data_IF_216619594978
#
_entry.id   IF_216619594978
#
_cell.length_a   1.000
_cell.length_b   1.000
_cell.length_c   1.000
_cell.angle_alpha   90.00
_cell.angle_beta   90.00
_cell.angle_gamma   90.00
#
_symmetry.space_group_name_H-M   'P 1'
#
loop_
_entity.id
_entity.type
_entity.pdbx_description
1 polymer ?
#
# COMPACT_ATOMS: atom_id res chain seq x y z
N UNK A 1 -29.32 32.19 25.55
CA UNK A 1 -29.03 32.93 24.23
C UNK A 1 -27.71 32.22 23.82
N UNK A 2 -27.30 31.82 22.37
CA UNK A 2 -26.20 32.19 21.89
C UNK A 2 -25.32 33.17 21.95
N UNK A 3 -23.90 33.41 22.20
CA UNK A 3 -22.88 34.67 22.52
C UNK A 3 -22.28 34.75 20.94
N UNK A 4 -22.39 33.51 19.60
CA UNK A 4 -21.73 33.46 18.83
C UNK A 4 -23.38 33.92 17.70
N UNK A 5 -23.10 35.17 17.18
CA UNK A 5 -23.91 35.53 16.03
C UNK A 5 -24.03 34.46 14.34
N UNK A 6 -24.86 34.46 13.51
CA UNK A 6 -25.00 34.09 12.54
C UNK A 6 -23.38 35.01 11.55
N UNK A 7 -22.86 36.00 12.12
CA UNK A 7 -22.01 36.78 11.48
C UNK A 7 -20.52 35.99 11.83
N UNK A 8 -20.96 35.92 13.21
CA UNK A 8 -19.16 35.41 13.84
C UNK A 8 -19.38 33.91 13.32
N UNK A 9 -20.18 33.43 13.30
CA UNK A 9 -19.72 31.99 12.40
C UNK A 9 -19.39 32.14 11.19
N UNK A 10 -20.09 33.07 10.42
CA UNK A 10 -19.74 32.92 9.10
C UNK A 10 -17.84 33.48 8.80
N UNK A 11 -17.84 34.36 10.20
CA UNK A 11 -16.30 34.86 9.61
C UNK A 11 -15.37 33.91 10.14
N UNK A 12 -15.76 32.71 10.92
CA UNK A 12 -14.84 31.61 11.18
C UNK A 12 -14.48 30.46 10.39
N UNK A 13 -15.71 30.36 9.66
CA UNK A 13 -15.78 29.84 8.32
C UNK A 13 -14.47 30.21 7.34
N UNK A 14 -14.70 31.55 7.35
CA UNK A 14 -13.90 32.16 6.36
C UNK A 14 -12.82 31.55 6.52
N UNK A 15 -12.53 32.21 7.96
CA UNK A 15 -10.89 31.70 8.62
C UNK A 15 -10.21 30.48 8.68
N UNK A 16 -10.60 29.24 8.34
CA UNK A 16 -10.59 28.05 8.26
C UNK A 16 -10.71 27.30 7.09
N UNK A 17 -11.37 28.18 5.63
CA UNK A 17 -11.47 27.38 4.63
C UNK A 17 -10.71 26.86 4.22
N UNK A 18 -9.50 27.96 4.31
CA UNK A 18 -8.03 27.02 3.46
C UNK A 18 -7.24 25.93 4.52
N UNK A 19 -7.52 25.77 6.06
CA UNK A 19 -7.26 24.44 6.63
C UNK A 19 -8.04 23.65 5.81
N UNK A 20 -9.12 23.86 5.74
CA UNK A 20 -10.32 22.66 5.28
C UNK A 20 -10.09 21.77 4.23
N UNK A 21 -9.49 22.98 3.13
CA UNK A 21 -8.94 22.88 1.99
C UNK A 21 -7.34 22.26 1.98
N UNK A 22 -6.86 22.36 3.07
CA UNK A 22 -5.63 21.67 3.03
C UNK A 22 -5.86 20.54 3.82
N UNK A 23 -6.44 19.93 4.47
CA UNK A 23 -6.93 18.80 5.22
C UNK A 23 -7.30 18.13 4.28
N UNK A 24 -8.56 18.12 3.76
CA UNK A 24 -9.23 17.46 2.39
C UNK A 24 -8.00 16.86 0.85
N UNK A 25 -7.12 17.93 1.13
CA UNK A 25 -6.21 17.63 -0.04
C UNK A 25 -5.05 17.12 -0.13
N UNK A 26 -4.39 17.70 1.46
CA UNK A 26 -2.97 16.97 1.90
C UNK A 26 -3.29 15.76 2.50
N UNK A 27 -4.46 15.61 3.10
CA UNK A 27 -4.96 14.53 4.11
C UNK A 27 -6.20 13.27 3.93
N UNK A 28 -6.12 12.70 2.90
CA UNK A 28 -7.47 12.26 2.43
C UNK A 28 -7.68 10.90 3.28
N UNK A 29 -7.07 10.35 3.94
CA UNK A 29 -7.13 9.26 4.20
C UNK A 29 -6.58 7.92 3.25
N UNK A 30 -6.86 6.71 3.92
CA UNK A 30 -6.70 5.12 3.52
C UNK A 30 -7.38 5.49 2.23
N UNK A 31 -7.37 4.83 1.30
CA UNK A 31 -7.83 4.65 0.06
C UNK A 31 -8.92 3.57 0.11
N UNK A 32 -8.71 2.69 0.93
CA UNK A 32 -9.27 1.26 1.17
C UNK A 32 -9.38 0.37 -0.22
N UNK A 33 -8.18 0.43 -0.28
CA UNK A 33 -7.65 -0.19 -1.32
C UNK A 33 -7.45 -1.19 -1.19
N UNK A 34 -6.96 -2.62 -1.97
CA UNK A 34 -5.46 -3.64 -0.93
C UNK A 34 -4.57 -3.24 -1.16
N UNK A 35 -4.22 -3.62 -0.23
CA UNK A 35 -2.07 -3.68 0.16
C UNK A 35 -1.74 -4.69 0.18
N UNK A 36 -0.60 -4.98 -0.60
CA UNK A 36 -0.12 -6.27 -0.49
C UNK A 36 0.98 -6.32 0.67
N UNK A 37 0.73 -7.31 1.34
CA UNK A 37 1.37 -7.84 2.59
C UNK A 37 3.14 -8.07 2.22
N UNK A 38 3.62 -8.16 1.20
CA UNK A 38 4.97 -8.11 0.90
C UNK A 38 5.33 -7.67 -0.44
N UNK A 39 6.31 -6.94 -0.68
CA UNK A 39 7.29 -6.84 -2.27
C UNK A 39 8.22 -7.35 -2.16
N UNK A 40 8.12 -8.24 -3.90
CA UNK A 40 9.73 -8.86 -3.90
C UNK A 40 10.21 -8.42 -4.86
N UNK A 41 11.60 -7.86 -4.99
CA UNK A 41 12.05 -7.58 -5.93
C UNK A 41 13.31 -8.59 -6.43
N UNK A 42 13.24 -9.05 -7.85
CA UNK A 42 13.69 -9.77 -8.85
C UNK A 42 14.43 -9.22 -9.46
N UNK A 43 15.70 -9.27 -9.57
CA UNK A 43 16.29 -9.05 -11.44
C UNK A 43 15.79 -8.66 -12.21
N UNK A 44 15.90 -8.32 -13.50
CA UNK A 44 14.84 -7.92 -14.42
C UNK A 44 14.86 -8.83 -15.63
N UNK A 45 16.24 -9.40 -15.62
CA UNK A 45 16.68 -10.58 -16.61
C UNK A 45 16.20 -12.23 -16.07
N UNK A 46 15.57 -12.13 -14.98
CA UNK A 46 15.53 -13.54 -14.47
C UNK A 46 14.01 -13.63 -13.95
N UNK A 47 12.97 -12.81 -14.62
CA UNK A 47 11.79 -12.42 -14.46
C UNK A 47 11.07 -13.66 -15.47
N UNK A 48 10.33 -14.60 -15.32
CA UNK A 48 9.35 -14.97 -16.22
C UNK A 48 7.96 -15.23 -15.90
N UNK A 49 7.27 -15.46 -16.81
CA UNK A 49 5.69 -15.18 -16.41
C UNK A 49 5.23 -16.47 -15.44
N UNK A 50 5.70 -17.83 -14.99
CA UNK A 50 6.01 -18.88 -14.20
C UNK A 50 6.73 -18.52 -13.08
N UNK A 51 7.50 -17.64 -13.05
CA UNK A 51 7.82 -17.03 -11.53
C UNK A 51 7.43 -17.09 -10.31
N UNK A 52 5.85 -16.85 -10.37
CA UNK A 52 5.43 -16.61 -8.74
C UNK A 52 5.14 -18.09 -8.34
N UNK A 53 4.46 -18.92 -9.14
CA UNK A 53 4.20 -20.32 -9.38
C UNK A 53 5.64 -21.23 -8.73
N UNK A 54 6.43 -20.78 -9.22
CA UNK A 54 8.04 -21.53 -9.10
C UNK A 54 8.37 -21.49 -7.45
N UNK A 55 8.56 -19.92 -7.10
CA UNK A 55 8.34 -19.24 -5.57
C UNK A 55 7.53 -19.90 -5.05
N UNK A 56 6.16 -20.22 -5.20
CA UNK A 56 5.17 -20.73 -4.45
C UNK A 56 5.60 -22.15 -4.44
N UNK A 57 6.00 -23.15 -5.50
CA UNK A 57 6.53 -24.27 -5.25
C UNK A 57 7.75 -24.51 -3.97
N UNK A 58 8.63 -23.78 -4.09
CA UNK A 58 10.05 -23.87 -3.75
C UNK A 58 9.78 -23.34 -2.22
N UNK A 59 8.84 -22.35 -1.80
CA UNK A 59 8.28 -21.91 -0.34
C UNK A 59 7.89 -23.25 0.30
N UNK A 60 6.82 -24.15 -0.27
CA UNK A 60 5.82 -25.06 -0.12
C UNK A 60 7.15 -26.32 -0.06
N UNK A 61 8.38 -26.68 -1.11
CA UNK A 61 9.20 -27.97 -0.51
C UNK A 61 10.06 -27.31 0.62
N UNK A 62 10.48 -26.05 0.94
CA UNK A 62 11.29 -25.57 1.98
C UNK A 62 10.62 -26.43 3.10
N UNK A 63 9.28 -26.02 3.34
CA UNK A 63 8.53 -26.12 4.50
C UNK A 63 8.61 -27.45 4.66
N UNK A 64 8.19 -28.02 3.57
CA UNK A 64 8.11 -29.82 3.38
C UNK A 64 9.11 -30.61 3.97
N UNK A 65 10.53 -29.84 3.63
CA UNK A 65 12.01 -30.44 4.14
C UNK A 65 12.66 -30.33 5.44
N UNK A 66 11.58 -29.52 6.40
CA UNK A 66 11.49 -29.10 7.96
C UNK A 66 10.37 -29.44 8.77
N UNK A 67 9.92 -30.38 7.57
CA UNK A 67 8.16 -31.27 8.81
C UNK A 67 7.32 -30.52 7.79
N UNK A 68 6.79 -29.70 7.22
CA UNK A 68 5.71 -29.16 7.00
C UNK A 68 5.30 -27.87 7.26
N UNK A 69 4.14 -27.36 6.92
CA UNK A 69 3.73 -25.54 7.32
C UNK A 69 3.03 -25.54 8.68
N UNK A 70 2.60 -26.79 9.18
CA UNK A 70 2.13 -26.97 10.51
C UNK A 70 3.06 -26.88 12.18
N UNK A 71 3.87 -28.04 11.28
CA UNK A 71 5.13 -28.06 12.23
C UNK A 71 6.17 -26.97 12.00
N UNK A 72 5.83 -26.26 11.53
CA UNK A 72 6.62 -24.69 11.04
C UNK A 72 6.24 -23.90 12.00
N UNK A 73 4.43 -24.14 11.88
CA UNK A 73 3.67 -23.08 12.44
C UNK A 73 3.99 -23.15 14.39
N UNK A 74 3.91 -24.60 14.83
CA UNK A 74 4.06 -24.60 15.63
C UNK A 74 5.41 -24.55 16.47
N UNK A 75 6.38 -24.69 15.74
CA UNK A 75 7.98 -24.38 16.55
C UNK A 75 8.18 -23.07 16.35
N UNK A 76 7.37 -21.95 15.31
CA UNK A 76 8.00 -20.92 15.64
C UNK A 76 6.74 -20.11 16.55
N UNK A 77 5.83 -20.56 17.27
CA UNK A 77 4.66 -20.19 18.00
C UNK A 77 3.55 -19.34 17.43
N UNK A 78 3.37 -19.57 15.79
CA UNK A 78 2.66 -18.95 15.52
C UNK A 78 1.36 -19.75 14.64
N UNK A 79 0.47 -20.06 16.19
CA UNK A 79 -0.76 -21.13 15.88
C UNK A 79 -2.05 -20.34 15.80
N UNK A 80 -2.00 -18.51 16.18
CA UNK A 80 -3.29 -18.25 15.69
C UNK A 80 -3.96 -18.11 17.10
N UNK A 81 -3.34 -17.95 18.14
CA UNK A 81 -4.00 -18.13 19.16
C UNK A 81 -4.00 -16.68 20.11
N UNK A 82 -5.13 -16.42 20.79
CA UNK A 82 -5.04 -14.40 21.28
C UNK A 82 -4.63 -14.83 22.89
N UNK A 83 -3.60 -13.93 22.26
CA UNK A 83 -2.71 -13.91 24.15
C UNK A 83 -1.36 -14.84 24.13
N UNK A 84 -1.19 -15.55 23.34
CA UNK A 84 0.11 -16.22 23.34
C UNK A 84 1.43 -15.26 22.77
N UNK A 85 2.07 -14.41 24.02
CA UNK A 85 3.24 -14.13 24.04
C UNK A 85 4.04 -15.77 23.85
N UNK A 86 5.12 -15.43 23.00
CA UNK A 86 6.01 -16.36 22.74
C UNK A 86 5.88 -17.44 23.91
N UNK A 87 5.47 -18.69 24.00
CA UNK A 87 5.52 -19.36 25.11
C UNK A 87 4.12 -20.54 25.92
N UNK A 88 3.03 -19.98 25.20
CA UNK A 88 1.84 -20.66 25.49
C UNK A 88 1.16 -21.75 24.29
N UNK A 89 1.26 -22.65 24.16
CA UNK A 89 1.33 -23.49 22.95
C UNK A 89 -0.25 -23.50 22.77
N UNK A 90 -0.76 -23.10 22.01
CA UNK A 90 -2.38 -23.82 21.10
C UNK A 90 -2.49 -25.25 20.92
N UNK A 91 -3.33 -25.73 21.16
CA UNK A 91 -3.64 -26.97 20.96
C UNK A 91 -3.25 -27.38 19.34
N UNK A 92 -2.75 -28.65 18.70
CA UNK A 92 -2.29 -29.28 17.17
C UNK A 92 -3.52 -28.66 16.28
N UNK A 93 -4.34 -28.18 16.58
CA UNK A 93 -5.56 -27.80 15.60
C UNK A 93 -5.28 -26.30 15.16
N UNK A 94 -5.15 -25.53 15.47
CA UNK A 94 -4.70 -23.93 15.27
C UNK A 94 -3.35 -23.83 14.04
N UNK A 95 -2.49 -24.24 14.13
CA UNK A 95 -1.49 -24.47 13.51
C UNK A 95 -1.86 -25.19 12.44
N UNK A 96 -2.80 -25.72 12.23
CA UNK A 96 -3.02 -26.77 10.94
C UNK A 96 -4.11 -25.94 10.13
N UNK A 97 -4.80 -25.32 11.11
CA UNK A 97 -5.77 -24.13 10.17
C UNK A 97 -5.15 -22.89 9.76
N UNK A 98 -4.29 -22.39 10.26
CA UNK A 98 -3.20 -21.71 9.47
C UNK A 98 -2.10 -21.92 8.75
N UNK A 99 -1.87 -22.88 8.69
CA UNK A 99 -1.03 -23.83 7.78
C UNK A 99 -2.06 -24.11 6.38
N UNK A 100 -2.95 -24.56 6.33
CA UNK A 100 -4.20 -24.87 5.35
C UNK A 100 -3.89 -23.73 4.91
N UNK A 101 -4.37 -22.24 5.11
CA UNK A 101 -4.77 -21.30 4.36
C UNK A 101 -3.41 -20.53 3.79
N UNK A 102 -2.26 -20.61 4.94
CA UNK A 102 -0.59 -20.39 4.23
C UNK A 102 -0.56 -21.24 2.80
N UNK A 103 -0.68 -22.64 2.91
CA UNK A 103 -0.39 -23.47 1.92
C UNK A 103 -1.01 -23.17 0.69
N UNK A 104 -2.60 -22.62 0.82
CA UNK A 104 -3.69 -22.37 -0.77
C UNK A 104 -3.16 -20.79 -0.93
N UNK A 105 -2.41 -20.17 0.06
CA UNK A 105 -2.18 -18.90 -0.49
C UNK A 105 -0.69 -18.84 -1.54
N UNK A 106 -0.02 -19.91 -1.04
CA UNK A 106 1.17 -20.05 -1.59
C UNK A 106 1.04 -21.06 -2.91
N UNK A 107 0.18 -21.90 -2.96
CA UNK A 107 -0.44 -22.56 -4.36
C UNK A 107 -1.08 -21.71 -5.16
N UNK A 108 -1.90 -20.64 -4.69
CA UNK A 108 -2.93 -19.54 -5.48
C UNK A 108 -1.74 -18.17 -6.11
N UNK A 109 -1.45 -17.50 -4.98
CA UNK A 109 -0.72 -16.52 -5.04
C UNK A 109 0.12 -15.90 -3.81
N UNK A 110 1.57 -16.78 -4.73
CA UNK A 110 2.04 -16.97 -3.61
C UNK A 110 2.99 -15.74 -3.27
N UNK A 111 3.14 -14.62 -4.58
CA UNK A 111 3.63 -13.12 -4.89
C UNK A 111 2.53 -12.44 -4.95
N UNK A 112 2.64 -11.22 -3.77
CA UNK A 112 1.49 -10.45 -4.05
C UNK A 112 1.86 -9.26 -4.84
N UNK A 113 2.71 -9.08 -4.98
CA UNK A 113 3.81 -7.62 -5.33
C UNK A 113 4.79 -8.08 -6.18
N UNK A 114 4.94 -7.74 -6.99
CA UNK A 114 6.46 -7.70 -7.29
C UNK A 114 6.92 -6.68 -8.25
N UNK A 115 8.58 -6.35 -7.79
CA UNK A 115 9.53 -5.54 -8.82
C UNK A 115 10.31 -5.95 -9.92
N UNK A 116 10.20 -5.74 -11.07
CA UNK A 116 11.32 -6.35 -11.32
C UNK A 116 12.33 -5.17 -11.74
N UNK A 117 13.65 -5.95 -10.97
CA UNK A 117 14.86 -5.02 -10.42
C UNK A 117 15.38 -4.33 -11.47
N UNK A 118 15.71 -2.93 -11.95
CA UNK A 118 16.88 -2.43 -13.39
C UNK A 118 18.26 -2.20 -12.23
N UNK A 119 17.83 -1.96 -10.63
CA UNK A 119 18.58 -1.25 -9.83
C UNK A 119 20.26 -2.24 -9.19
N UNK A 120 20.26 -2.18 -7.91
CA UNK A 120 21.18 -3.06 -7.57
C UNK A 120 20.89 -4.34 -7.51
N UNK A 121 19.81 -5.22 -7.71
CA UNK A 121 19.86 -6.62 -8.10
C UNK A 121 20.34 -7.12 -9.51
N UNK A 122 20.09 -5.93 -10.32
CA UNK A 122 20.09 -6.42 -11.40
C UNK A 122 21.70 -6.00 -12.62
N UNK A 123 22.47 -5.11 -11.24
CA UNK A 123 23.86 -4.99 -11.89
C UNK A 123 23.73 -3.58 -12.99
N UNK A 124 25.07 -3.78 -13.47
CA UNK A 124 25.55 -2.31 -14.33
C UNK A 124 25.82 -3.46 -15.68
N UNK A 125 25.19 -3.92 -16.54
CA UNK A 125 24.95 -4.16 -17.71
C UNK A 125 25.31 -3.21 -18.48
N UNK A 126 25.98 -3.20 -20.24
CA UNK A 126 25.72 -1.88 -20.71
C UNK A 126 24.68 -1.68 -21.21
N UNK A 127 24.36 -0.25 -22.06
CA UNK A 127 23.10 0.41 -22.54
C UNK A 127 22.12 -0.68 -23.18
N UNK A 128 23.03 -1.49 -24.40
CA UNK A 128 21.82 -2.23 -25.60
C UNK A 128 21.59 -2.95 -24.52
N UNK A 129 22.48 -3.88 -23.68
CA UNK A 129 21.93 -5.33 -22.88
C UNK A 129 20.74 -4.97 -22.03
N UNK A 130 21.14 -3.26 -21.07
CA UNK A 130 19.82 -3.05 -20.54
C UNK A 130 18.66 -2.87 -21.13
N UNK A 131 18.48 -1.75 -22.55
CA UNK A 131 17.43 -1.95 -23.22
C UNK A 131 16.51 -2.97 -23.76
N UNK A 132 17.61 -3.94 -24.20
CA UNK A 132 17.18 -5.20 -24.46
C UNK A 132 15.87 -6.10 -23.47
N UNK A 133 16.91 -6.14 -22.15
CA UNK A 133 16.47 -7.07 -20.80
C UNK A 133 14.75 -5.31 -20.43
N UNK A 134 15.22 -4.62 -20.86
CA UNK A 134 13.52 -3.92 -20.14
C UNK A 134 12.27 -4.18 -21.17
N UNK A 135 12.71 -4.00 -22.53
CA UNK A 135 11.87 -4.83 -23.34
C UNK A 135 11.05 -6.33 -23.35
N UNK A 136 12.42 -7.40 -22.99
CA UNK A 136 11.89 -8.59 -22.76
C UNK A 136 11.19 -8.31 -21.14
N UNK A 137 11.27 -7.69 -19.91
CA UNK A 137 10.75 -7.94 -18.94
C UNK A 137 9.33 -7.24 -19.38
N UNK A 138 8.71 -6.49 -20.02
CA UNK A 138 7.57 -5.77 -20.12
C UNK A 138 6.88 -6.84 -21.02
N UNK A 139 7.77 -7.05 -22.15
CA UNK A 139 7.01 -8.39 -23.25
C UNK A 139 6.68 -9.61 -21.67
N UNK A 140 7.57 -10.27 -21.19
CA UNK A 140 7.02 -11.25 -19.92
C UNK A 140 6.08 -10.82 -19.00
N UNK A 141 5.92 -9.40 -18.86
CA UNK A 141 4.52 -8.99 -18.15
C UNK A 141 3.22 -9.08 -19.13
N UNK A 142 3.17 -8.54 -19.86
CA UNK A 142 2.20 -8.64 -21.08
C UNK A 142 1.69 -10.77 -21.34
N UNK A 143 2.78 -11.24 -21.12
CA UNK A 143 2.94 -12.22 -21.38
C UNK A 143 2.01 -13.30 -19.82
N UNK A 144 2.60 -12.77 -19.26
CA UNK A 144 2.00 -13.60 -17.49
C UNK A 144 0.57 -12.74 -16.89
N UNK A 145 0.49 -11.83 -17.85
CA UNK A 145 -1.45 -10.79 -17.79
C UNK A 145 -2.19 -12.15 -18.74
N UNK A 146 -1.77 -12.02 -19.70
CA UNK A 146 -3.00 -12.92 -20.70
C UNK A 146 -2.38 -14.44 -20.36
N UNK A 147 -1.90 -14.89 -19.69
CA UNK A 147 -2.34 -16.28 -19.02
C UNK A 147 -2.54 -16.23 -17.91
N UNK A 148 -2.75 -15.20 -16.85
CA UNK A 148 -3.60 -15.36 -16.05
C UNK A 148 -2.37 -15.49 -14.37
N UNK A 149 -1.11 -15.46 -15.11
CA UNK A 149 -0.26 -15.81 -13.94
C UNK A 149 0.62 -14.42 -13.44
N UNK A 150 0.43 -13.56 -13.63
CA UNK A 150 0.90 -12.11 -12.92
C UNK A 150 0.06 -11.80 -11.77
N UNK A 151 1.36 -11.46 -10.63
CA UNK A 151 0.58 -10.49 -9.34
C UNK A 151 -0.08 -9.96 -9.46
N UNK A 152 -1.21 -9.90 -8.59
CA UNK A 152 -2.28 -8.44 -8.65
C UNK A 152 -1.19 -7.44 -8.55
N UNK A 153 -0.51 -7.33 -7.83
CA UNK A 153 0.36 -5.49 -8.27
C UNK A 153 1.61 -6.36 -8.75
N UNK A 154 2.18 -5.31 -9.65
CA UNK A 154 3.85 -6.12 -10.68
C UNK A 154 4.28 -4.67 -11.25
N UNK A 155 5.36 -4.56 -11.23
CA UNK A 155 5.99 -3.00 -11.70
C UNK A 155 7.77 -3.38 -11.72
N UNK A 156 7.89 -1.91 -11.96
CA UNK A 156 9.54 -1.77 -11.86
C UNK A 156 10.06 -0.81 -11.10
N UNK A 157 11.72 -1.35 -10.47
CA UNK A 157 12.59 -1.02 -9.62
C UNK A 157 13.22 -0.08 -10.93
N UNK A 158 13.63 0.87 -11.00
CA UNK A 158 14.49 1.78 -11.96
C UNK A 158 15.77 2.44 -11.56
N UNK A 159 16.39 2.64 -12.16
CA UNK A 159 17.72 3.34 -11.82
C UNK A 159 17.67 5.10 -11.11
N UNK A 160 17.80 5.04 -9.91
CA UNK A 160 18.16 6.28 -9.13
C UNK A 160 17.43 7.16 -10.23
N UNK A 161 17.20 8.98 -9.49
CA UNK A 161 18.06 9.89 -10.07
C UNK A 161 18.98 11.12 -9.75
N UNK A 162 19.82 10.10 -9.16
CA UNK A 162 21.15 10.76 -9.22
C UNK A 162 22.06 10.89 -10.43
N UNK A 163 22.66 11.98 -10.10
CA UNK A 163 23.84 12.11 -11.59
C UNK A 163 23.99 11.52 -12.51
N UNK A 164 24.97 10.63 -12.13
CA UNK A 164 25.26 9.38 -12.99
C UNK A 164 24.24 8.64 -13.50
N UNK A 165 23.26 8.38 -13.02
CA UNK A 165 22.03 6.93 -13.31
C UNK A 165 20.61 7.94 -13.75
N UNK A 166 20.29 8.72 -13.60
CA UNK A 166 19.20 9.60 -13.68
C UNK A 166 19.00 9.18 -15.51
N UNK A 167 19.20 9.72 -16.26
CA UNK A 167 19.73 9.07 -17.79
C UNK A 167 19.21 7.50 -18.11
N UNK A 168 19.80 7.16 -17.61
CA UNK A 168 19.79 5.29 -17.97
C UNK A 168 18.08 4.92 -17.15
N UNK A 169 18.00 5.88 -16.16
CA UNK A 169 16.33 4.98 -15.48
C UNK A 169 15.73 6.08 -16.13
N UNK A 170 15.56 6.68 -16.54
CA UNK A 170 14.89 7.71 -17.76
C UNK A 170 14.73 6.70 -18.86
N UNK A 171 15.58 6.34 -19.08
CA UNK A 171 15.57 5.42 -20.85
C UNK A 171 14.54 4.15 -20.50
N UNK A 172 14.72 3.45 -19.23
CA UNK A 172 14.53 2.33 -18.89
C UNK A 172 13.43 2.24 -18.54
N UNK A 173 12.95 3.37 -17.55
CA UNK A 173 11.29 3.14 -17.64
C UNK A 173 10.37 3.57 -18.54
N UNK A 174 10.79 4.57 -19.58
CA UNK A 174 10.48 5.04 -20.72
C UNK A 174 10.40 3.42 -21.74
N UNK A 175 11.27 2.74 -21.77
CA UNK A 175 11.19 1.02 -22.43
C UNK A 175 10.69 0.23 -21.99
N UNK A 176 10.10 -0.08 -20.79
CA UNK A 176 9.70 -0.95 -20.54
C UNK A 176 8.10 -0.27 -20.29
N UNK A 177 7.36 0.83 -19.80
CA UNK A 177 6.28 1.60 -20.10
C UNK A 177 5.77 1.48 -21.56
N UNK A 178 6.38 1.63 -22.97
CA UNK A 178 6.00 1.34 -23.66
C UNK A 178 6.03 0.05 -24.51
N UNK A 179 6.82 -1.00 -23.78
CA UNK A 179 6.74 -2.56 -23.77
C UNK A 179 5.15 -3.10 -23.31
N UNK A 180 4.91 -2.47 -22.20
CA UNK A 180 3.23 -2.34 -21.47
C UNK A 180 2.44 -2.37 -22.38
N UNK A 181 2.34 -1.18 -22.79
CA UNK A 181 1.72 -0.29 -23.67
C UNK A 181 1.01 -0.81 -24.64
N UNK A 182 2.41 -1.93 -26.22
CA UNK A 182 2.21 -2.70 -27.30
C UNK A 182 1.44 -4.08 -26.38
N UNK A 183 1.30 -4.17 -25.74
CA UNK A 183 0.57 -5.27 -24.97
C UNK A 183 -1.12 -5.06 -24.39
N UNK A 184 -1.25 -3.71 -24.78
CA UNK A 184 -2.60 -2.96 -24.88
C UNK A 184 -2.60 -2.15 -22.97
N UNK A 185 -3.96 -1.72 -22.40
CA UNK A 185 -3.77 -1.25 -21.52
C UNK A 185 -2.57 -1.45 -20.33
N UNK A 186 -2.34 -0.65 -19.33
CA UNK A 186 -1.28 -0.99 -18.27
C UNK A 186 -2.15 -1.54 -17.51
N UNK A 187 -1.05 -2.71 -16.51
CA UNK A 187 -1.74 -3.14 -15.38
C UNK A 187 -2.48 -2.41 -14.14
N UNK A 188 -3.55 -2.43 -13.60
CA UNK A 188 -4.00 -1.83 -12.93
C UNK A 188 -3.55 -1.59 -11.50
N UNK A 189 -2.73 -2.53 -11.24
CA UNK A 189 -1.42 -2.65 -9.92
C UNK A 189 -0.61 -2.45 -10.53
N UNK A 190 0.21 -1.73 -11.64
CA UNK A 190 1.50 -1.03 -12.15
C UNK A 190 1.63 -0.54 -10.54
N UNK A 191 3.12 -0.65 -10.40
CA UNK A 191 3.91 0.14 -9.87
C UNK A 191 4.92 0.57 -10.14
N UNK A 192 5.32 1.65 -9.86
CA UNK A 192 6.97 2.20 -10.35
C UNK A 192 7.19 2.51 -9.06
N UNK A 193 8.63 2.22 -9.10
CA UNK A 193 9.70 2.51 -7.86
C UNK A 193 10.53 3.27 -7.51
N UNK A 194 10.96 4.39 -7.02
CA UNK A 194 12.18 5.46 -7.39
C UNK A 194 13.02 5.11 -6.26
N UNK A 195 14.24 4.75 -6.47
CA UNK A 195 15.52 4.06 -4.96
C UNK A 195 16.15 5.53 -5.00
N UNK A 196 16.98 5.49 -3.92
CA UNK A 196 18.17 6.27 -3.60
C UNK A 196 17.59 7.97 -3.74
N UNK A 197 16.03 8.31 -3.22
CA UNK A 197 15.40 9.53 -3.08
C UNK A 197 16.63 10.36 -1.90
N UNK A 198 16.99 11.06 -1.98
CA UNK A 198 17.46 12.13 -1.13
C UNK A 198 16.90 13.58 -1.14
N UNK A 199 15.92 13.89 -1.93
CA UNK A 199 15.53 15.54 -1.77
C UNK A 199 14.11 15.57 -2.17
N UNK A 200 13.27 16.38 -1.88
CA UNK A 200 12.33 16.20 -2.58
C UNK A 200 12.19 16.80 -3.58
N UNK A 201 12.92 17.23 -3.95
CA UNK A 201 13.17 17.88 -5.68
C UNK A 201 13.07 16.45 -6.40
N UNK A 202 13.73 15.58 -5.77
CA UNK A 202 14.17 14.19 -7.45
C UNK A 202 12.42 13.67 -7.55
N UNK A 203 11.47 14.01 -6.21
CA UNK A 203 10.05 13.36 -6.29
C UNK A 203 9.28 14.21 -7.45
N UNK A 204 9.02 15.57 -7.34
CA UNK A 204 9.01 16.54 -8.09
C UNK A 204 9.14 16.45 -9.75
N UNK A 205 10.57 16.30 -9.83
CA UNK A 205 11.33 15.20 -11.18
C UNK A 205 10.82 14.16 -11.39
N UNK A 206 10.30 12.93 -11.03
CA UNK A 206 9.62 12.11 -10.92
C UNK A 206 8.41 12.07 -11.53
N UNK A 207 7.24 13.32 -10.68
CA UNK A 207 6.26 13.77 -10.99
C UNK A 207 5.89 14.45 -12.05
N UNK A 208 6.53 15.06 -13.18
CA UNK A 208 7.07 15.76 -14.02
C UNK A 208 7.16 14.77 -15.22
N UNK A 209 8.16 13.89 -14.61
CA UNK A 209 8.17 12.25 -15.90
C UNK A 209 7.60 11.63 -16.12
N UNK A 210 6.49 11.40 -15.15
CA UNK A 210 5.14 10.59 -15.05
C UNK A 210 4.25 11.51 -15.84
N UNK A 211 3.72 12.65 -15.72
CA UNK A 211 3.15 13.45 -16.56
C UNK A 211 3.61 13.61 -18.17
N UNK A 212 4.83 13.89 -18.53
CA UNK A 212 5.20 13.31 -20.08
C UNK A 212 4.94 11.99 -20.45
N UNK A 213 5.26 10.89 -19.82
CA UNK A 213 4.79 9.63 -19.85
C UNK A 213 3.64 9.87 -20.62
N UNK A 214 2.90 10.59 -19.18
CA UNK A 214 0.99 10.43 -19.42
C UNK A 214 0.77 11.30 -21.06
N UNK A 215 1.26 12.15 -21.12
CA UNK A 215 1.15 13.07 -22.53
C UNK A 215 1.58 12.49 -23.15
N UNK A 216 2.29 11.64 -23.78
CA UNK A 216 3.24 11.20 -25.01
C UNK A 216 2.31 9.82 -25.41
N UNK A 217 1.90 8.96 -24.42
CA UNK A 217 1.27 7.10 -24.69
C UNK A 217 -0.22 7.80 -24.30
N UNK A 218 -0.70 9.35 -24.34
CA UNK A 218 -2.26 9.41 -24.40
C UNK A 218 -2.35 8.95 -22.78
N UNK A 219 -1.81 8.46 -21.91
CA UNK A 219 -2.54 8.27 -21.23
C UNK A 219 -3.70 9.12 -19.91
N UNK A 220 -4.59 8.79 -19.14
CA UNK A 220 -4.96 9.71 -18.41
C UNK A 220 -4.19 10.40 -17.39
N UNK A 221 -4.27 11.71 -17.18
CA UNK A 221 -2.90 12.69 -16.13
C UNK A 221 -3.16 12.00 -14.45
N UNK A 222 -2.83 11.27 -14.21
CA UNK A 222 -2.40 11.13 -12.89
C UNK A 222 -2.27 9.08 -12.27
N UNK A 223 -2.51 8.57 -14.08
CA UNK A 223 -2.41 7.36 -14.50
C UNK A 223 -0.81 6.92 -13.33
N UNK A 224 -0.08 7.28 -13.97
CA UNK A 224 1.43 6.76 -13.36
C UNK A 224 1.71 7.21 -11.70
N UNK A 225 1.47 6.58 -10.90
CA UNK A 225 1.65 6.86 -9.35
C UNK A 225 3.21 6.12 -8.98
N UNK A 226 4.09 6.62 -8.31
CA UNK A 226 4.92 5.63 -7.48
C UNK A 226 5.31 5.36 -6.03
N UNK A 227 6.09 4.82 -5.95
CA UNK A 227 6.48 4.73 -4.26
C UNK A 227 8.25 4.89 -4.45
N UNK A 228 8.41 5.79 -3.21
CA UNK A 228 9.50 6.64 -3.06
C UNK A 228 10.35 5.24 -2.12
N UNK A 229 11.78 4.59 -2.13
CA UNK A 229 12.63 3.98 -1.02
C UNK A 229 13.43 5.05 -0.88
N UNK A 230 12.69 5.43 1.06
CA UNK A 230 13.42 5.50 1.74
C UNK A 230 14.64 5.23 2.43
N UNK A 231 15.30 5.53 1.82
CA UNK A 231 16.44 4.72 1.91
C UNK A 231 18.07 5.78 2.25
N UNK A 232 17.84 7.45 2.13
CA UNK A 232 19.18 8.41 2.50
C UNK A 232 18.15 8.54 3.64
N UNK A 233 19.44 8.88 4.96
CA UNK A 233 19.45 9.70 6.36
C UNK A 233 18.69 11.10 5.92
N UNK A 234 19.53 11.77 4.62
CA UNK A 234 19.17 12.96 4.52
C UNK A 234 17.66 13.36 3.57
N UNK A 235 16.79 12.26 3.55
CA UNK A 235 15.42 12.31 3.13
C UNK A 235 15.00 12.63 4.93
N UNK A 236 15.34 11.47 6.02
CA UNK A 236 14.49 11.74 7.34
C UNK A 236 15.08 12.92 8.05
N UNK A 237 15.95 13.23 7.64
CA UNK A 237 16.31 15.15 8.39
C UNK A 237 17.34 15.67 7.75
N UNK A 238 16.83 16.45 7.03
CA UNK A 238 17.42 17.79 6.03
C UNK A 238 18.33 18.24 6.73
N UNK A 239 19.59 18.93 6.07
CA UNK A 239 20.54 19.53 6.76
C UNK A 239 19.96 21.21 7.50
N UNK A 240 18.73 21.40 7.09
CA UNK A 240 18.37 22.69 7.46
C UNK A 240 17.58 22.26 9.03
N UNK A 241 17.65 21.01 9.34
CA UNK A 241 16.79 20.53 10.35
C UNK A 241 15.63 20.33 10.17
N UNK A 242 14.59 20.01 9.00
CA UNK A 242 13.59 19.89 8.23
C UNK A 242 13.73 18.00 8.13
N UNK A 243 12.07 18.59 8.19
CA UNK A 243 11.98 16.73 7.60
C UNK A 243 11.64 16.15 6.42
N UNK A 244 12.41 15.90 5.63
CA UNK A 244 12.29 15.78 4.14
C UNK A 244 11.14 15.31 3.75
N UNK A 245 11.17 14.25 4.26
CA UNK A 245 9.89 12.93 4.26
C UNK A 245 8.54 13.36 4.18
N UNK A 246 8.63 14.36 4.83
CA UNK A 246 6.85 15.48 4.68
C UNK A 246 7.14 16.00 4.03
N UNK A 247 7.75 16.85 3.64
CA UNK A 247 7.47 17.84 2.36
C UNK A 247 7.60 17.07 0.62
N UNK A 248 7.88 16.02 0.72
CA UNK A 248 8.55 15.46 -0.60
C UNK A 248 6.57 14.57 -0.87
N UNK A 249 5.82 14.23 0.07
CA UNK A 249 4.97 13.64 -0.41
C UNK A 249 3.49 14.98 -0.60
N UNK A 250 3.60 15.91 -0.49
CA UNK A 250 3.35 17.18 -0.92
C UNK A 250 3.59 17.59 -2.27
N UNK A 251 4.90 17.23 -2.68
CA UNK A 251 5.36 18.07 -3.99
C UNK A 251 5.72 17.21 -5.39
N UNK A 252 4.91 15.92 -5.09
CA UNK A 252 4.44 15.09 -6.61
C UNK A 252 3.23 15.02 -6.83
N UNK A 253 1.85 15.97 -6.60
CA UNK A 253 0.65 15.63 -6.86
C UNK A 253 0.13 14.68 -6.39
N UNK A 254 0.03 14.32 -5.84
CA UNK A 254 -0.68 13.10 -5.09
C UNK A 254 0.15 11.54 -5.98
N UNK A 255 0.95 11.55 -6.97
CA UNK A 255 1.41 10.92 -7.40
C UNK A 255 2.32 9.37 -6.46
N UNK A 256 2.76 10.12 -5.24
CA UNK A 256 3.62 9.03 -4.58
C UNK A 256 2.38 8.17 -3.40
N UNK A 257 2.51 7.17 -3.86
CA UNK A 257 1.58 6.08 -3.54
C UNK A 257 2.54 5.31 -2.26
N UNK A 258 3.50 4.98 -2.13
CA UNK A 258 3.60 4.30 -1.13
C UNK A 258 5.45 4.54 -1.01
N UNK A 259 5.95 4.59 0.64
CA UNK A 259 7.27 4.61 1.23
C UNK A 259 7.75 3.47 1.49
N UNK A 260 8.93 2.91 0.58
CA UNK A 260 9.65 1.69 1.21
C UNK A 260 10.99 2.11 2.28
N UNK A 261 10.87 1.46 3.33
CA UNK A 261 12.28 1.42 4.23
C UNK A 261 13.23 0.56 3.29
N UNK A 262 14.02 1.24 2.86
CA UNK A 262 16.11 0.42 2.33
C UNK A 262 16.49 0.05 3.61
N UNK A 263 16.58 -0.63 3.98
CA UNK A 263 16.90 -0.99 5.57
C UNK A 263 18.91 -1.29 4.94
N UNK A 264 19.31 -1.56 3.84
CA UNK A 264 20.86 -1.66 4.32
C UNK A 264 21.51 -0.73 3.45
N UNK A 265 20.88 0.06 2.62
CA UNK A 265 21.77 1.40 2.11
C UNK A 265 21.41 2.46 3.46
N UNK A 266 20.26 2.53 3.99
CA UNK A 266 20.11 3.46 4.94
C UNK A 266 20.78 3.16 6.13
N UNK A 267 20.93 1.74 6.85
CA UNK A 267 22.06 1.57 7.47
C UNK A 267 23.39 1.73 7.28
N UNK A 268 23.97 1.73 6.10
CA UNK A 268 25.28 1.67 5.73
C UNK A 268 25.64 3.09 5.30
N UNK A 269 24.28 4.08 5.15
CA UNK A 269 25.17 5.73 4.93
C UNK A 269 25.17 6.21 6.89
N UNK A 270 24.38 5.51 7.93
CA UNK A 270 24.70 5.64 9.13
C UNK A 270 26.20 4.89 9.71
N UNK A 271 26.71 4.45 9.10
CA UNK A 271 27.90 3.75 8.94
C UNK A 271 27.55 2.47 10.18
N UNK A 272 26.43 1.47 10.70
CA UNK A 272 25.80 0.67 11.22
C UNK A 272 26.86 -0.46 10.64
N UNK A 273 27.77 -0.73 11.79
CA UNK A 273 28.11 -1.80 11.34
C UNK A 273 27.80 -3.42 11.11
N UNK A 274 28.54 -4.03 9.88
CA UNK A 274 27.59 -5.21 9.21
C UNK A 274 26.96 -5.90 9.97
N UNK A 275 27.51 -6.51 11.28
CA UNK A 275 27.02 -7.28 11.99
C UNK A 275 25.34 -6.98 13.06
N UNK A 276 24.86 -5.80 12.63
CA UNK A 276 24.04 -5.11 13.24
C UNK A 276 23.23 -4.55 12.42
N UNK A 277 23.32 -4.30 10.91
CA UNK A 277 22.54 -3.77 10.03
C UNK A 277 21.30 -4.86 10.00
N UNK A 278 19.91 -4.02 10.60
CA UNK A 278 18.91 -4.73 10.67
C UNK A 278 17.93 -3.94 10.53
N UNK A 279 16.47 -4.47 9.97
CA UNK A 279 15.47 -3.68 9.97
C UNK A 279 14.69 -3.10 11.56
N UNK A 280 15.35 -4.00 12.40
CA UNK A 280 15.02 -3.56 14.16
C UNK A 280 15.90 -2.82 14.80
N UNK A 281 17.09 -2.49 14.09
CA UNK A 281 18.30 -1.29 14.51
C UNK A 281 17.13 0.06 15.01
N UNK A 282 17.52 0.85 16.20
CA UNK A 282 17.10 1.95 17.01
C UNK A 282 17.19 2.73 15.50
N UNK A 283 18.52 2.84 14.63
CA UNK A 283 18.50 3.68 13.79
C UNK A 283 17.32 3.58 12.68
N UNK A 284 16.78 2.43 12.07
CA UNK A 284 15.74 2.15 11.18
C UNK A 284 14.49 2.55 11.69
N UNK A 285 14.33 2.16 13.29
CA UNK A 285 12.90 2.53 13.91
C UNK A 285 12.70 3.98 14.51
N UNK A 286 13.86 4.86 14.32
CA UNK A 286 13.86 6.76 13.87
C UNK A 286 13.15 6.77 12.91
N UNK A 287 13.83 6.22 11.65
CA UNK A 287 13.36 6.54 10.36
C UNK A 287 11.64 6.26 10.06
N UNK A 288 11.56 5.18 10.57
CA UNK A 288 10.37 4.44 10.08
C UNK A 288 9.54 4.83 11.22
N UNK A 289 9.35 5.56 12.53
CA UNK A 289 8.47 6.47 12.77
C UNK A 289 8.61 7.83 12.48
N UNK A 290 9.97 8.34 11.76
CA UNK A 290 9.45 9.53 10.52
C UNK A 290 8.31 9.64 9.76
N UNK A 291 8.68 8.29 9.04
CA UNK A 291 8.23 8.40 7.86
C UNK A 291 6.45 8.12 8.63
N UNK A 292 5.99 7.00 9.24
CA UNK A 292 5.00 6.75 9.89
C UNK A 292 3.90 8.29 10.19
N UNK A 293 4.69 8.94 10.98
CA UNK A 293 4.17 10.46 11.20
C UNK A 293 3.91 11.50 9.87
N UNK A 294 4.66 11.43 9.12
CA UNK A 294 4.78 12.17 7.67
C UNK A 294 3.40 11.48 7.15
N UNK A 295 3.51 9.81 6.59
CA UNK A 295 2.74 9.49 5.66
C UNK A 295 0.75 9.42 6.58
N UNK A 296 1.06 9.37 7.78
CA UNK A 296 -0.27 9.43 8.15
C UNK A 296 -1.63 10.57 7.78
N UNK A 297 -2.69 10.39 7.70
CA UNK A 297 -3.58 10.49 6.72
C UNK A 297 -3.61 11.08 5.57
N UNK A 298 -2.08 11.33 4.42
CA UNK A 298 -1.98 11.59 3.32
C UNK A 298 -2.54 10.43 2.35
N UNK A 299 -2.78 8.87 2.72
CA UNK A 299 -3.10 7.78 1.86
C UNK A 299 -2.18 7.37 1.20
N UNK A 300 -0.73 7.86 2.01
CA UNK A 300 0.35 7.03 1.21
C UNK A 300 0.38 5.51 2.22
N UNK A 301 1.03 4.82 1.73
CA UNK A 301 1.59 3.63 1.98
C UNK A 301 2.59 3.38 2.59
N UNK A 302 2.74 2.06 4.14
CA UNK A 302 4.19 2.19 4.43
C UNK A 302 4.57 0.58 3.79
N UNK A 303 6.19 0.31 4.04
CA UNK A 303 6.22 -0.75 3.68
C UNK A 303 7.69 -1.15 4.32
N UNK A 304 7.82 -1.93 5.55
CA UNK A 304 8.90 -2.05 5.91
C UNK A 304 10.20 -2.67 5.20
N UNK A 305 11.41 -2.79 5.28
CA UNK A 305 12.47 -2.97 4.54
C UNK A 305 12.22 -4.90 4.88
N UNK A 306 13.87 -5.40 4.59
CA UNK A 306 13.93 -6.84 4.16
C UNK A 306 14.79 -7.01 5.50
N UNK A 307 15.29 -8.66 5.88
CA UNK A 307 16.12 -9.21 5.91
C UNK A 307 17.14 -10.15 4.65
N UNK A 308 18.20 -9.83 4.81
CA UNK A 308 19.31 -10.50 3.89
C UNK A 308 19.77 -11.94 4.59
N UNK A 309 19.18 -12.47 5.75
CA UNK A 309 19.95 -13.80 6.59
C UNK A 309 18.44 -14.37 6.06
N UNK A 310 19.13 -15.26 4.85
CA UNK A 310 18.03 -16.16 4.16
C UNK A 310 18.06 -17.31 4.58
N UNK A 311 16.74 -18.37 4.76
CA UNK A 311 16.84 -19.56 5.47
C UNK A 311 17.04 -20.31 4.13
N UNK A 312 17.68 -20.60 4.25
CA UNK A 312 18.98 -21.26 3.17
C UNK A 312 20.14 -22.03 4.14
N UNK A 313 20.70 -23.10 3.36
CA UNK A 313 21.89 -23.73 4.69
C UNK A 313 21.39 -25.67 5.17
N UNK A 314 22.12 -25.58 6.32
CA UNK A 314 21.98 -26.85 7.25
C UNK A 314 20.38 -26.55 7.66
N UNK A 315 19.40 -27.37 8.50
CA UNK A 315 18.27 -27.31 8.61
C UNK A 315 18.27 -26.05 9.98
N UNK A 316 19.47 -26.76 11.13
CA UNK A 316 19.81 -25.57 12.26
C UNK A 316 19.71 -23.97 11.72
N UNK A 317 20.19 -23.21 10.86
CA UNK A 317 20.52 -22.44 9.66
C UNK A 317 19.18 -21.57 9.70
N UNK A 318 18.30 -22.69 8.37
CA UNK A 318 16.99 -22.33 7.63
C UNK A 318 16.43 -22.15 8.95
N UNK A 319 15.95 -22.63 10.40
CA UNK A 319 15.15 -22.70 11.17
C UNK A 319 15.42 -21.59 12.29
N UNK A 320 16.94 -21.06 12.24
CA UNK A 320 17.08 -19.78 12.99
C UNK A 320 16.90 -18.40 11.99
N UNK A 321 17.27 -18.42 10.55
CA UNK A 321 16.05 -17.50 9.40
C UNK A 321 15.01 -17.23 9.32
N UNK A 322 14.22 -18.67 9.92
CA UNK A 322 12.98 -18.39 10.13
C UNK A 322 12.14 -17.78 10.88
N UNK A 323 12.94 -18.00 12.21
CA UNK A 323 12.52 -17.45 13.28
C UNK A 323 13.25 -16.18 13.74
N UNK A 324 14.24 -15.76 12.62
CA UNK A 324 14.52 -14.12 12.47
C UNK A 324 13.42 -13.72 12.00
N UNK A 325 12.69 -13.88 10.67
CA UNK A 325 12.18 -13.55 9.81
C UNK A 325 10.40 -13.36 10.04
N UNK A 326 10.17 -14.27 10.61
CA UNK A 326 8.82 -14.78 11.28
C UNK A 326 8.75 -13.51 12.44
N UNK A 327 9.77 -13.06 13.40
CA UNK A 327 9.60 -12.43 14.36
C UNK A 327 9.86 -10.72 13.93
N UNK A 328 10.77 -10.81 12.64
CA UNK A 328 10.37 -9.37 12.36
C UNK A 328 9.73 -8.58 11.33
N UNK A 329 8.93 -9.97 10.86
CA UNK A 329 7.48 -9.48 10.26
C UNK A 329 6.41 -8.94 11.19
N UNK A 330 6.35 -10.11 12.53
CA UNK A 330 5.10 -9.77 13.14
C UNK A 330 5.19 -8.41 14.01
N UNK A 331 6.78 -7.88 14.17
CA UNK A 331 7.33 -6.87 15.13
C UNK A 331 6.93 -5.44 13.79
N UNK A 332 6.88 -5.89 12.43
CA UNK A 332 6.32 -4.63 11.49
C UNK A 332 4.84 -4.45 11.71
N UNK A 333 4.18 -5.72 11.93
CA UNK A 333 3.08 -5.74 12.23
C UNK A 333 1.90 -5.04 13.25
N UNK A 334 2.66 -5.08 14.19
CA UNK A 334 2.84 -4.55 15.46
C UNK A 334 2.68 -3.50 15.48
N UNK A 335 3.97 -2.66 14.51
CA UNK A 335 4.06 -1.31 14.62
C UNK A 335 3.34 -0.56 13.58
N UNK A 336 2.52 -1.23 12.94
CA UNK A 336 1.56 -0.59 11.84
C UNK A 336 2.48 -0.64 10.61
N UNK A 337 3.34 -1.23 10.11
CA UNK A 337 3.64 -1.78 9.10
C UNK A 337 3.08 -2.46 8.21
N UNK A 338 2.26 -2.56 7.17
CA UNK A 338 1.83 -3.94 7.14
C UNK A 338 1.99 -4.49 5.97
N UNK A 339 3.35 -4.13 5.39
CA UNK A 339 3.70 -4.57 4.06
C UNK A 339 5.04 -4.38 4.30
N UNK A 340 6.08 -5.60 3.73
CA UNK A 340 7.34 -5.69 3.92
C UNK A 340 8.40 -6.12 2.95
N UNK A 341 9.36 -6.61 2.98
CA UNK A 341 10.38 -7.02 1.44
C UNK A 341 10.49 -8.51 1.80
N UNK A 342 10.28 -9.44 0.97
CA UNK A 342 11.04 -10.51 0.93
C UNK A 342 12.46 -10.72 -0.31
N UNK A 343 13.51 -11.18 -0.49
CA UNK A 343 14.35 -11.21 -1.40
C UNK A 343 14.49 -12.83 -1.72
N UNK A 344 13.92 -14.26 -0.92
CA UNK A 344 13.62 -15.32 -1.88
C UNK A 344 12.40 -16.22 -1.17
N UNK A 345 12.08 -16.76 -2.33
CA UNK A 345 10.91 -17.75 -2.00
C UNK A 345 11.18 -18.53 -0.57
N UNK A 346 12.37 -19.12 0.00
CA UNK A 346 12.01 -19.55 1.17
C UNK A 346 11.74 -18.43 2.27
N UNK A 347 11.56 -17.37 2.48
CA UNK A 347 11.10 -16.25 3.01
C UNK A 347 9.27 -16.64 3.39
N UNK A 348 8.76 -16.91 2.57
CA UNK A 348 7.05 -16.85 1.92
C UNK A 348 6.61 -17.51 3.08
N UNK A 349 7.32 -18.65 3.51
CA UNK A 349 6.58 -19.59 4.45
C UNK A 349 6.07 -18.76 5.21
N UNK A 350 7.16 -17.91 6.01
CA UNK A 350 7.24 -17.45 7.34
C UNK A 350 6.53 -16.03 7.24
N UNK A 351 6.61 -15.73 6.20
CA UNK A 351 6.06 -14.24 5.46
C UNK A 351 4.37 -14.25 6.04
N UNK A 352 3.97 -15.34 5.06
CA UNK A 352 2.38 -15.79 5.53
C UNK A 352 1.87 -16.23 6.63
N UNK A 353 2.69 -17.23 7.46
CA UNK A 353 2.50 -17.78 8.64
C UNK A 353 2.14 -16.53 10.21
N UNK A 354 3.45 -15.85 9.69
CA UNK A 354 3.80 -14.64 11.16
C UNK A 354 2.25 -13.54 10.79
N UNK A 355 1.83 -13.02 9.31
CA UNK A 355 0.86 -12.49 9.06
C UNK A 355 -0.29 -12.82 9.53
N UNK A 356 -0.62 -13.88 9.01
CA UNK A 356 -2.08 -14.77 9.34
C UNK A 356 -2.41 -15.28 10.48
N UNK A 357 -1.46 -15.39 11.33
CA UNK A 357 -1.69 -15.62 12.76
C UNK A 357 -1.87 -14.33 13.62
N UNK A 358 -1.04 -13.29 13.29
CA UNK A 358 -1.10 -12.09 13.92
C UNK A 358 -2.85 -11.48 13.44
N UNK A 359 -2.82 -11.56 12.43
CA UNK A 359 -4.58 -11.34 12.42
C UNK A 359 -5.91 -12.57 13.01
N UNK A 360 -5.67 -13.48 13.20
CA UNK A 360 -6.45 -14.49 13.53
C UNK A 360 -6.07 -14.13 15.41
N UNK A 361 -4.98 -13.98 15.16
CA UNK A 361 -4.90 -13.92 17.76
C UNK A 361 -5.90 -12.50 17.21
N UNK A 362 -6.31 -11.34 16.37
CA UNK A 362 -6.73 -10.02 16.65
C UNK A 362 -8.00 -9.91 16.42
N UNK A 363 -8.98 -10.88 15.30
CA UNK A 363 -9.61 -10.82 14.51
C UNK A 363 -10.91 -11.25 15.94
N UNK A 364 -11.24 -12.23 16.03
CA UNK A 364 -12.11 -12.30 17.43
C UNK A 364 -12.45 -11.70 18.36
N UNK A 365 -11.07 -10.54 18.76
CA UNK A 365 -11.05 -9.48 19.83
C UNK A 365 -12.00 -8.46 19.08
N UNK A 366 -11.64 -7.94 17.90
CA UNK A 366 -11.67 -7.35 17.15
C UNK A 366 -13.63 -6.85 16.81
N UNK A 367 -14.00 -7.99 16.29
CA UNK A 367 -15.20 -8.40 15.60
C UNK A 367 -16.10 -8.49 17.13
N UNK A 368 -15.84 -8.87 18.56
CA UNK A 368 -16.38 -8.73 19.41
C UNK A 368 -16.69 -7.39 20.00
N UNK A 369 -15.50 -6.60 19.60
CA UNK A 369 -15.87 -5.39 20.05
C UNK A 369 -16.19 -4.31 19.25
N UNK A 370 -16.66 -4.50 17.71
CA UNK A 370 -17.46 -3.93 16.75
C UNK A 370 -19.08 -4.42 16.49
N UNK A 371 -19.41 -5.34 17.15
CA UNK A 371 -20.72 -5.90 17.64
C UNK A 371 -20.93 -5.35 18.51
N UNK A 372 -20.40 -5.20 19.60
CA UNK A 372 -20.54 -4.07 20.90
C UNK A 372 -21.00 -2.93 20.78
N UNK A 373 -19.67 -2.34 20.00
CA UNK A 373 -19.91 -0.67 19.48
C UNK A 373 -21.18 -0.28 18.42
N UNK A 374 -21.54 -1.38 17.81
CA UNK A 374 -23.01 -1.32 16.67
C UNK A 374 -24.44 -1.27 17.25
N UNK A 375 -24.38 -2.77 18.31
CA UNK A 375 -25.39 -2.85 19.36
C UNK A 375 -25.60 -1.59 20.56
N UNK A 376 -24.76 -0.79 20.30
CA UNK A 376 -24.44 0.31 21.81
C UNK A 376 -24.65 -0.60 23.37
N UNK A 377 -24.15 -1.70 23.32
CA UNK A 377 -24.12 -2.43 24.17
C UNK A 377 -22.90 -2.13 25.48
N UNK A 378 -22.68 -2.38 26.20
CA UNK A 378 -21.49 -1.56 27.32
C UNK A 378 -20.50 -2.80 27.39
N UNK A 379 -19.64 -3.44 27.56
CA UNK A 379 -18.70 -4.09 28.14
C UNK A 379 -17.06 -3.32 28.71
N UNK A 380 -16.12 -4.47 29.23
CA UNK A 380 -14.62 -3.92 30.10
C UNK A 380 -14.48 -2.88 28.91
N UNK A 381 -14.45 -2.63 27.81
CA UNK A 381 -13.55 -1.63 27.34
C UNK A 381 -14.85 -0.60 26.36
N UNK A 382 -14.76 0.74 26.70
CA UNK A 382 -15.78 1.46 25.85
C UNK A 382 -15.06 2.12 23.97
N UNK A 383 -15.41 1.65 23.20
CA UNK A 383 -15.56 2.07 21.51
C UNK A 383 -15.85 3.36 21.73
N UNK A 384 -14.99 3.85 21.06
CA UNK A 384 -15.27 5.18 20.21
C UNK A 384 -15.33 5.17 18.43
N UNK A 385 -15.44 6.17 18.27
CA UNK A 385 -15.59 6.41 16.63
C UNK A 385 -14.07 6.13 16.02
N UNK A 386 -13.18 6.34 16.64
CA UNK A 386 -11.53 6.34 16.09
C UNK A 386 -11.51 4.98 16.73
N UNK A 387 -11.65 4.77 17.74
CA UNK A 387 -11.14 2.71 17.68
C UNK A 387 -12.45 1.92 16.80
N UNK A 388 -13.80 2.25 16.64
CA UNK A 388 -13.99 1.64 16.04
C UNK A 388 -13.61 1.22 14.47
N UNK A 389 -13.30 2.41 14.29
CA UNK A 389 -12.13 2.62 12.81
C UNK A 389 -10.97 1.52 12.45
N UNK A 390 -10.60 1.83 13.61
CA UNK A 390 -8.81 1.07 13.93
C UNK A 390 -9.25 -0.32 13.57
N UNK A 391 -10.69 -0.72 14.98
CA UNK A 391 -10.89 -2.40 15.12
C UNK A 391 -11.74 -2.56 12.97
N UNK A 392 -12.54 -1.93 12.64
CA UNK A 392 -13.09 -2.32 10.73
C UNK A 392 -11.58 -2.09 10.12
N UNK A 393 -10.45 -1.41 10.25
CA UNK A 393 -9.51 -1.63 8.86
C UNK A 393 -8.69 -2.83 9.70
N UNK A 394 -8.32 -3.58 10.87
CA UNK A 394 -7.68 -4.65 11.26
C UNK A 394 -8.07 -5.56 10.88
N UNK A 395 -10.18 -5.73 10.54
CA UNK A 395 -10.75 -6.78 9.98
C UNK A 395 -10.57 -6.56 8.64
N UNK A 396 -10.82 -5.41 8.27
CA UNK A 396 -10.70 -5.78 6.32
C UNK A 396 -8.87 -5.89 6.24
N UNK A 397 -8.18 -5.66 6.30
CA UNK A 397 -7.10 -5.99 6.39
C UNK A 397 -6.57 -7.59 6.46
N UNK A 398 -7.26 -8.24 7.11
CA UNK A 398 -7.13 -9.94 7.43
C UNK A 398 -8.35 -10.61 6.68
N UNK A 399 -8.78 -10.38 5.81
CA UNK A 399 -9.61 -10.58 4.92
C UNK A 399 -9.29 -10.24 3.52
N UNK A 400 -8.96 -9.14 3.64
CA UNK A 400 -7.91 -8.45 2.12
C UNK A 400 -6.61 -9.65 1.87
N UNK A 401 -5.86 -9.92 2.86
CA UNK A 401 -4.92 -10.85 2.74
C UNK A 401 -5.23 -12.81 2.79
N UNK A 402 -6.65 -12.83 3.32
CA UNK A 402 -6.94 -14.51 3.08
C UNK A 402 -6.80 -14.71 4.50
N UNK A 403 -5.94 -13.88 5.68
CA UNK A 403 -6.09 -14.66 6.82
C UNK A 403 -7.25 -15.30 8.06
N UNK A 404 -7.90 -14.67 7.57
CA UNK A 404 -9.60 -15.11 8.31
C UNK A 404 -10.49 -14.81 6.77
N UNK A 405 -12.17 -15.90 6.92
CA UNK A 405 -12.73 -16.30 5.81
C UNK A 405 -14.28 -14.81 6.29
N UNK A 406 -14.94 -13.94 5.39
CA UNK A 406 -15.98 -13.35 6.03
C UNK A 406 -17.14 -14.21 6.63
N UNK A 407 -16.96 -15.99 6.40
CA UNK A 407 -17.43 -16.69 8.22
C UNK A 407 -17.39 -16.02 9.36
N UNK A 408 -15.84 -16.27 9.37
CA UNK A 408 -15.38 -15.73 10.69
C UNK A 408 -15.00 -15.14 10.73
N UNK A 409 -15.40 -13.72 10.30
CA UNK A 409 -15.24 -12.30 10.76
C UNK A 409 -16.39 -11.52 10.34
N UNK A 410 -17.41 -11.22 9.54
CA UNK A 410 -18.27 -10.60 8.84
C UNK A 410 -19.40 -11.47 9.50
N UNK A 411 -20.18 -12.03 9.85
CA UNK A 411 -21.37 -13.38 10.15
C UNK A 411 -21.72 -12.80 11.77
N UNK A 412 -20.51 -13.19 12.71
CA UNK A 412 -20.51 -12.67 14.03
C UNK A 412 -20.71 -11.41 14.39
N UNK A 413 -20.64 -10.38 13.89
CA UNK A 413 -20.70 -9.06 14.10
C UNK A 413 -21.52 -8.88 13.17
N UNK A 414 -22.57 -9.21 12.54
CA UNK A 414 -23.70 -8.79 11.98
C UNK A 414 -23.26 -8.24 10.42
N UNK A 415 -22.63 -8.05 9.95
CA UNK A 415 -21.90 -7.00 9.16
C UNK A 415 -21.75 -7.50 7.95
N UNK A 416 -21.29 -6.54 6.49
CA UNK A 416 -21.37 -7.05 5.63
C UNK A 416 -20.25 -6.15 5.03
N UNK A 417 -18.93 -6.81 3.77
CA UNK A 417 -18.20 -6.55 3.66
C UNK A 417 -18.55 -4.25 3.22
N UNK A 418 -19.14 -4.24 2.71
CA UNK A 418 -19.82 -2.92 2.05
C UNK A 418 -19.96 -1.72 3.58
N UNK A 419 -20.76 -2.70 4.85
CA UNK A 419 -20.70 -1.54 6.12
C UNK A 419 -19.23 -1.85 6.55
N UNK A 420 -18.74 -2.59 6.19
CA UNK A 420 -17.06 -2.79 7.16
C UNK A 420 -16.07 -1.74 6.33
N UNK A 421 -16.38 -1.57 4.91
CA UNK A 421 -15.48 -0.48 4.56
C UNK A 421 -15.93 1.05 5.02
N UNK A 422 -17.20 0.84 5.13
CA UNK A 422 -17.93 1.99 5.57
C UNK A 422 -17.06 2.48 7.02
N UNK A 423 -17.48 1.49 8.00
CA UNK A 423 -16.49 1.32 9.16
C UNK A 423 -15.37 1.91 9.25
N UNK A 424 -14.18 1.33 8.35
CA UNK A 424 -13.13 1.57 8.33
C UNK A 424 -12.98 2.70 7.49
N UNK A 425 -13.51 3.46 6.96
CA UNK A 425 -12.96 5.06 6.73
C UNK A 425 -13.05 5.92 7.01
N UNK A 426 -12.53 6.95 6.88
CA UNK A 426 -12.72 8.19 8.28
C UNK A 426 -14.11 8.98 7.10
N UNK A 427 -14.98 9.32 8.07
CA UNK A 427 -16.11 9.92 7.41
C UNK A 427 -15.90 10.92 6.92
N UNK A 428 -16.00 11.45 5.24
CA UNK A 428 -15.36 12.65 4.81
C UNK A 428 -16.23 13.84 5.65
N UNK A 429 -15.24 14.49 6.12
CA UNK A 429 -16.20 15.58 6.84
C UNK A 429 -17.37 15.72 5.98
N UNK A 430 -19.31 16.15 6.57
CA UNK A 430 -19.77 16.46 6.49
C UNK A 430 -19.41 18.05 6.31
N UNK A 431 -18.83 18.49 5.07
CA UNK A 431 -18.70 19.52 4.58
C UNK A 431 -20.54 20.27 4.60
N UNK A 432 -21.01 21.16 4.91
CA UNK A 432 -22.42 21.33 5.53
C UNK A 432 -23.24 21.24 4.70
N UNK A 433 -24.24 20.41 4.77
CA UNK A 433 -25.44 20.04 4.47
C UNK A 433 -26.55 20.32 5.77
N UNK A 434 -26.67 22.03 6.11
CA UNK A 434 -27.08 22.77 6.61
C UNK A 434 -28.48 24.01 5.56
N UNK A 435 -29.06 22.66 5.03
CA UNK A 435 -30.79 23.04 4.15
C UNK A 435 -31.48 21.60 4.75
N UNK A 436 -32.44 21.65 5.46
CA UNK A 436 -34.00 21.75 5.60
C UNK A 436 -34.56 21.71 6.82
N UNK A 437 -35.11 22.54 7.97
CA UNK A 437 -36.17 22.67 8.96
C UNK A 437 -36.97 22.98 8.55
N UNK A 438 -38.21 21.86 8.43
CA UNK A 438 -39.74 22.32 8.29
C UNK A 438 -40.49 21.39 8.19
N UNK A 439 -41.03 20.57 8.89
CA UNK A 439 -42.94 20.25 8.63
C UNK A 439 -43.79 20.88 7.89
N UNK A 440 -44.06 19.54 7.23
CA UNK A 440 -45.22 19.86 6.81
C UNK A 440 -46.80 19.84 7.55
N UNK A 441 -47.97 19.64 6.95
CA UNK A 441 -48.62 19.45 6.00
C UNK A 441 -49.40 20.40 5.40
N UNK A 442 -50.05 20.10 4.50
CA UNK A 442 -51.24 20.17 3.41
C UNK A 442 -51.78 20.48 2.27
N UNK A 443 -53.09 20.05 1.76
CA UNK A 443 -54.02 20.38 0.80
C UNK A 443 -53.31 20.36 -0.98
N UNK A 444 -53.48 19.11 -1.38
CA UNK A 444 -54.58 18.73 -2.82
C UNK A 444 -54.95 19.60 -3.41
N UNK A 445 -55.15 18.74 -4.73
CA UNK A 445 -56.01 19.34 -5.98
C UNK A 445 -55.75 20.68 -7.07
N UNK A 446 -56.32 19.30 -8.04
CA UNK A 446 -55.85 20.98 -9.50
C UNK A 446 -54.82 20.92 -10.23
N UNK A 447 -54.72 20.04 -11.34
CA UNK A 447 -55.03 20.17 -13.10
C UNK A 447 -55.29 21.55 -13.77
N UNK A 448 -54.47 21.31 -14.74
CA UNK A 448 -54.53 21.81 -16.13
C UNK A 448 -52.88 22.07 -16.98
N UNK A 449 -52.80 20.89 -18.04
CA UNK A 449 -53.78 21.40 -19.50
C UNK A 449 -52.61 22.47 -19.81
N UNK A 450 -51.88 22.60 -20.28
CA UNK A 450 -51.59 21.79 -21.82
C UNK A 450 -51.74 23.52 -23.15
N UNK A 451 -50.77 23.11 -23.62
CA UNK A 451 -50.78 23.66 -25.27
C UNK A 451 -49.88 25.22 -24.88
N UNK A 452 -48.66 25.95 -26.45
CA UNK A 452 -48.32 25.24 -27.25
C UNK A 452 -47.80 25.98 -28.41
N UNK A 453 -46.79 25.79 -28.67
CA UNK A 453 -46.09 26.43 -30.16
C UNK A 453 -45.90 28.05 -30.23
N UNK A 454 -44.72 27.97 -30.25
CA UNK A 454 -44.27 28.23 -32.06
C UNK A 454 -43.29 28.84 -32.33
N UNK A 455 -41.92 28.31 -33.08
CA UNK A 455 -41.28 28.59 -34.02
C UNK A 455 -40.80 30.22 -34.16
N UNK A 456 -38.96 29.95 -34.18
CA UNK A 456 -38.82 30.98 -35.26
C UNK A 456 -37.74 32.27 -35.00
N UNK A 457 -36.73 32.63 -35.74
CA UNK A 457 -35.97 31.91 -37.06
C UNK A 457 -34.78 33.66 -36.76
N UNK A 458 -33.72 33.09 -37.27
CA UNK A 458 -32.65 33.80 -38.26
C UNK A 458 -32.14 35.02 -37.23
N UNK A 459 -30.89 35.01 -37.34
CA UNK A 459 -29.89 35.09 -38.10
C UNK A 459 -28.76 36.15 -38.06
N UNK A 460 -27.09 35.28 -38.49
CA UNK A 460 -26.22 36.08 -39.43
C UNK A 460 -25.25 36.67 -37.90
N UNK A 461 -24.02 36.32 -37.80
CA UNK A 461 -22.59 36.15 -38.56
C UNK A 461 -22.37 38.45 -38.87
N UNK A 462 -21.06 38.69 -38.49
CA UNK A 462 -19.75 37.93 -38.23
C UNK A 462 -19.27 39.32 -37.25
N UNK A 463 -17.88 38.81 -37.21
CA UNK A 463 -16.42 39.93 -37.68
C UNK A 463 -15.55 39.98 -36.60
N UNK A 464 -14.45 39.89 -36.88
CA UNK A 464 -13.02 40.93 -36.62
C UNK A 464 -12.81 41.69 -35.51
N UNK A 465 -11.63 41.43 -34.61
CA UNK A 465 -10.23 41.71 -34.48
C UNK A 465 -10.21 42.67 -33.37
N UNK A 466 -8.73 41.95 -32.51
CA UNK A 466 -8.24 43.03 -31.56
C UNK A 466 -7.07 44.01 -32.03
N UNK A 467 -6.17 44.60 -31.11
CA UNK A 467 -6.19 44.56 -29.66
C UNK A 467 -5.00 45.84 -29.07
N UNK A 468 -4.45 45.67 -27.97
CA UNK A 468 -3.86 46.56 -27.09
C UNK A 468 -4.28 48.01 -26.63
N UNK A 469 -3.60 48.39 -25.71
CA UNK A 469 -2.13 48.77 -25.53
C UNK A 469 -1.75 47.10 -24.17
#
# INVERSE_FOLDING_TARGET
MTVFTDADRAELEAMLADTDRLLATAYPGDPGTRQPVHTVYVPANRFTPDLPAAWGAEALDAAARQGGLARLAADLGLDGTPGSGAGASSGAGEAEAVAALVQAKLESEPIEDLRLDFEDGYGTPDDGTEDADARAAAAAVVRAREAGTAPPFIGIRFKSFEAATRTRGLRTLDLFLAGLLEGGDLPDGLVLTLPKVSTAAQATAMAWACARLEERHGLPAGRLRFEVQVETPQLILGPDGTVPVAALLHAADGRISGLHYGTYDYSDALQIAPAWQAMDHPGADYAKAVMQVAAAGTGVRLSDGSTNILPLGADEEVLAAWRLHARLVRRSLERGYYQGWDLHAAQLPTRYLATYAFYRDGVPAAVRRLENYLSETGGGVLDEPATARALARFVDRALACGAVTDAEALVPAGLDRAQLARLARRAAGAAGSSADGGSGPAASDRSGGGSSRSAADVGYAADAGPPSP
#
